data_IF_267774380834
#
_entry.id   IF_267774380834
#
_cell.length_a   1.000
_cell.length_b   1.000
_cell.length_c   1.000
_cell.angle_alpha   90.00
_cell.angle_beta   90.00
_cell.angle_gamma   90.00
#
_symmetry.space_group_name_H-M   'P 1'
#
loop_
_entity.id
_entity.type
_entity.pdbx_description
1 polymer ?
#
# COMPACT_ATOMS: atom_id res chain seq x y z
N UNK A 1 7.08 -16.04 -8.51
CA UNK A 1 7.15 -15.67 -9.63
C UNK A 1 8.78 -15.18 -9.62
N UNK A 2 9.13 -14.21 -8.26
CA UNK A 2 10.66 -14.17 -8.22
C UNK A 2 11.23 -14.95 -8.29
N UNK A 3 10.80 -16.00 -7.42
CA UNK A 3 11.61 -17.41 -7.44
C UNK A 3 11.50 -18.06 -8.87
N UNK A 4 10.92 -17.80 -9.97
CA UNK A 4 10.65 -19.06 -10.85
C UNK A 4 9.76 -20.05 -10.71
N UNK A 5 8.91 -20.32 -9.81
CA UNK A 5 8.15 -21.18 -9.32
C UNK A 5 7.17 -21.00 -9.81
N UNK A 6 6.49 -19.82 -10.89
CA UNK A 6 5.42 -19.30 -11.23
C UNK A 6 5.59 -18.12 -12.48
N UNK A 7 5.35 -18.64 -13.40
CA UNK A 7 5.65 -17.72 -15.06
C UNK A 7 4.95 -15.92 -14.62
N UNK A 8 3.95 -16.46 -14.44
CA UNK A 8 2.96 -14.93 -13.92
C UNK A 8 2.07 -14.91 -12.72
N UNK A 9 2.13 -14.09 -11.80
CA UNK A 9 1.48 -13.49 -10.76
C UNK A 9 0.64 -12.25 -10.51
N UNK A 10 -0.93 -12.51 -10.16
CA UNK A 10 -1.13 -11.15 -9.70
C UNK A 10 -0.53 -10.81 -8.29
N UNK A 11 -0.17 -9.47 -8.31
CA UNK A 11 0.45 -9.10 -7.00
C UNK A 11 0.29 -7.56 -6.81
N UNK A 12 0.09 -7.50 -5.06
CA UNK A 12 -0.51 -5.65 -4.62
C UNK A 12 0.97 -4.83 -5.85
N UNK A 13 0.03 -3.74 -6.31
CA UNK A 13 1.00 -2.93 -6.88
C UNK A 13 2.01 -2.60 -6.04
N UNK A 14 1.70 -2.26 -4.78
CA UNK A 14 2.93 -1.56 -3.97
C UNK A 14 4.13 -2.49 -3.95
N UNK A 15 4.23 -4.36 -3.84
CA UNK A 15 4.78 -5.16 -4.28
C UNK A 15 5.85 -4.75 -5.35
N UNK A 16 4.91 -4.30 -6.86
CA UNK A 16 5.75 -4.41 -7.72
C UNK A 16 6.63 -3.27 -7.84
N UNK A 17 5.87 -1.78 -6.77
CA UNK A 17 6.67 -0.62 -6.95
C UNK A 17 8.05 -0.60 -5.81
N UNK A 18 7.61 -1.77 -5.47
CA UNK A 18 9.24 -1.98 -4.16
C UNK A 18 10.39 -2.08 -4.92
N UNK A 19 11.49 -1.37 -4.15
CA UNK A 19 12.73 -1.38 -5.06
C UNK A 19 13.46 -2.53 -5.01
N UNK A 20 13.15 -4.07 -4.88
CA UNK A 20 13.49 -4.97 -4.97
C UNK A 20 12.79 -5.79 -6.09
N UNK A 21 11.61 -5.26 -7.00
CA UNK A 21 11.08 -6.18 -7.58
C UNK A 21 11.09 -4.88 -8.84
N UNK A 22 11.14 -3.51 -8.68
CA UNK A 22 11.15 -2.47 -9.78
C UNK A 22 12.79 -3.35 -10.99
N UNK A 23 13.79 -3.55 -9.85
CA UNK A 23 14.88 -3.04 -10.76
C UNK A 23 15.00 -4.89 -11.44
N UNK A 24 14.16 -5.48 -11.29
CA UNK A 24 14.65 -7.22 -11.58
C UNK A 24 13.09 -7.93 -12.35
N UNK A 25 11.92 -7.16 -12.18
CA UNK A 25 10.79 -7.34 -12.80
C UNK A 25 9.83 -6.67 -14.07
N UNK A 26 8.64 -7.31 -14.52
CA UNK A 26 8.02 -6.54 -15.62
C UNK A 26 6.47 -6.76 -14.76
N UNK A 27 5.73 -5.35 -15.01
CA UNK A 27 4.71 -5.12 -14.45
C UNK A 27 3.94 -4.88 -15.60
N UNK A 28 2.26 -5.48 -14.85
CA UNK A 28 1.11 -4.45 -16.39
C UNK A 28 0.02 -4.46 -14.97
N UNK A 29 -0.68 -3.35 -15.18
CA UNK A 29 -1.72 -2.76 -14.51
C UNK A 29 -2.59 -3.24 -14.89
N UNK A 30 -3.92 -4.15 -14.06
CA UNK A 30 -5.00 -4.39 -14.33
C UNK A 30 -5.68 -3.47 -14.25
N UNK A 31 -6.44 -3.09 -15.59
CA UNK A 31 -7.69 -1.68 -15.60
C UNK A 31 -8.54 -1.76 -14.58
N UNK A 32 -8.82 -0.72 -13.85
CA UNK A 32 -9.54 -0.50 -12.61
C UNK A 32 -11.27 -0.59 -13.27
N UNK A 33 -11.69 -0.49 -14.15
CA UNK A 33 -12.94 -1.08 -14.53
C UNK A 33 -13.07 -3.15 -14.18
N UNK A 34 -12.00 -3.36 -14.24
CA UNK A 34 -12.18 -4.72 -14.07
C UNK A 34 -11.97 -5.79 -12.61
N UNK A 35 -12.46 -4.89 -11.63
CA UNK A 35 -12.30 -5.28 -10.20
C UNK A 35 -12.79 -4.04 -9.38
N UNK A 36 -13.48 -5.00 -8.32
CA UNK A 36 -13.85 -3.46 -7.07
C UNK A 36 -12.75 -3.03 -6.62
N UNK A 37 -13.31 -1.43 -6.44
CA UNK A 37 -11.84 -0.96 -5.69
C UNK A 37 -11.36 -1.18 -4.34
N UNK A 38 -10.27 -1.60 -4.13
CA UNK A 38 -9.47 -2.28 -3.21
C UNK A 38 -9.14 -1.60 -1.91
N UNK A 39 -10.34 -1.41 -1.19
CA UNK A 39 -10.30 -0.08 0.18
C UNK A 39 -9.74 -0.40 1.16
N UNK A 40 -8.53 0.16 1.77
CA UNK A 40 -7.71 0.16 2.91
C UNK A 40 -7.95 0.82 3.66
N UNK A 41 -8.15 0.61 5.10
CA UNK A 41 -8.45 1.24 6.25
C UNK A 41 -7.55 1.09 7.43
N UNK A 42 -7.45 1.23 8.43
CA UNK A 42 -7.00 1.68 9.87
C UNK A 42 -7.81 1.78 11.13
N UNK A 43 -7.61 1.01 11.80
CA UNK A 43 -8.23 1.61 13.35
C UNK A 43 -7.59 1.39 14.60
N UNK A 44 -8.04 2.41 15.40
CA UNK A 44 -6.82 2.67 16.67
C UNK A 44 -7.67 1.53 18.03
N UNK A 45 -7.16 0.97 18.39
CA UNK A 45 -7.66 -0.09 19.36
C UNK A 45 -7.82 0.58 20.35
N UNK A 46 -8.97 0.65 21.29
CA UNK A 46 -9.87 0.80 22.90
C UNK A 46 -8.30 0.40 23.79
N UNK A 47 -7.84 -0.18 23.35
CA UNK A 47 -6.97 -1.21 24.45
C UNK A 47 -5.39 -0.91 24.05
N UNK A 48 -5.11 0.20 23.25
CA UNK A 48 -3.83 0.81 22.86
C UNK A 48 -2.98 1.00 24.33
N UNK A 49 -2.01 0.29 24.20
CA UNK A 49 -1.07 0.62 25.78
C UNK A 49 -0.89 2.10 25.76
N UNK A 50 -0.26 2.61 24.94
CA UNK A 50 0.16 3.96 24.33
C UNK A 50 -1.18 4.75 23.52
N UNK A 51 -2.17 5.04 23.92
CA UNK A 51 -3.08 6.27 23.13
C UNK A 51 -2.68 7.35 22.32
N UNK A 52 -1.27 7.95 23.02
CA UNK A 52 -0.45 8.97 22.92
C UNK A 52 -0.06 8.73 21.30
N UNK A 53 0.61 7.81 21.40
CA UNK A 53 1.77 7.38 19.97
C UNK A 53 0.89 7.02 19.26
N UNK A 54 -0.70 5.96 19.29
CA UNK A 54 -1.14 5.53 18.82
C UNK A 54 -1.82 6.42 17.39
N UNK A 55 -2.32 7.70 18.21
CA UNK A 55 -3.03 9.00 17.82
C UNK A 55 -1.77 9.35 16.57
N UNK A 56 -0.95 9.65 17.32
CA UNK A 56 0.67 10.38 16.61
C UNK A 56 0.62 9.40 15.43
N UNK A 57 1.07 8.18 15.52
CA UNK A 57 0.85 7.28 14.24
C UNK A 57 -0.07 7.77 13.18
N UNK A 58 -1.08 7.53 13.28
CA UNK A 58 -2.47 7.74 12.73
C UNK A 58 -1.82 9.65 12.05
N UNK A 59 -2.16 10.42 12.73
CA UNK A 59 -1.97 11.39 12.22
C UNK A 59 -0.54 11.61 11.20
N UNK A 60 0.38 10.79 11.76
CA UNK A 60 1.86 10.89 10.57
C UNK A 60 1.56 10.37 9.57
N UNK A 61 0.76 8.22 9.57
CA UNK A 61 0.20 7.89 8.21
C UNK A 61 -0.62 8.95 7.54
N UNK A 62 -2.05 9.87 7.93
CA UNK A 62 -2.81 10.21 7.47
C UNK A 62 -2.02 11.91 6.97
N UNK A 63 -1.36 12.46 7.36
CA UNK A 63 -0.05 13.80 7.30
C UNK A 63 1.00 14.03 5.90
N UNK A 64 1.02 14.95 5.38
CA UNK A 64 2.06 14.89 3.89
C UNK A 64 3.00 13.61 3.47
N UNK A 65 3.49 13.65 5.40
CA UNK A 65 5.24 12.65 4.82
C UNK A 65 4.39 11.10 4.67
N UNK A 66 3.58 10.53 5.50
CA UNK A 66 2.41 9.50 5.22
C UNK A 66 2.13 9.18 3.46
N UNK A 67 1.41 10.03 3.17
CA UNK A 67 0.76 10.33 1.89
C UNK A 67 1.52 10.01 0.97
N UNK A 68 2.83 10.93 0.83
CA UNK A 68 3.95 11.06 0.41
C UNK A 68 4.36 9.11 -0.09
N UNK A 69 4.65 8.54 0.89
CA UNK A 69 5.39 6.93 0.76
C UNK A 69 4.07 6.25 0.46
N UNK A 70 2.66 6.55 0.83
CA UNK A 70 1.91 5.95 0.28
C UNK A 70 1.29 6.10 -1.14
N UNK A 71 1.81 7.00 -1.65
CA UNK A 71 1.68 7.25 -3.15
C UNK A 71 2.49 6.86 -4.23
N UNK A 72 4.01 6.74 -3.03
CA UNK A 72 5.40 6.37 -3.84
C UNK A 72 5.47 4.68 -4.35
N UNK A 73 4.51 4.38 -3.10
CA UNK A 73 4.06 2.60 -3.18
C UNK A 73 2.70 2.68 -3.96
N UNK A 74 2.10 3.22 -5.10
CA UNK A 74 0.94 3.07 -5.64
C UNK A 74 -0.89 3.15 -5.01
N UNK A 75 -0.13 3.68 -4.05
CA UNK A 75 -1.71 3.54 -3.14
C UNK A 75 -2.11 4.73 -3.65
N UNK A 76 -3.41 5.13 -3.91
CA UNK A 76 -4.51 6.10 -4.13
C UNK A 76 -4.91 6.46 -2.61
N UNK A 77 -5.58 7.54 -2.54
CA UNK A 77 -5.79 7.97 -1.36
C UNK A 77 -7.34 8.82 -1.42
N UNK A 78 -7.96 8.35 -0.28
CA UNK A 78 -9.13 9.07 -0.46
C UNK A 78 -9.46 10.61 -0.53
N UNK A 79 -10.37 11.06 -1.80
CA UNK A 79 -10.64 12.54 -1.64
C UNK A 79 -10.95 12.59 -0.20
N UNK A 80 -10.41 14.26 0.18
CA UNK A 80 -10.86 14.94 1.84
C UNK A 80 -12.05 15.37 1.23
#
# INVERSE_FOLDING_TARGET
VQSGAAEAGVIALSLALAPALQKEGRFWTVPQDAYPPLEQGGVLLKWARDPAAAQAFRAFVLGPAGREVLRKYGFDLPAQ
#
